data_IF_755397881142
#
_entry.id   IF_755397881142
#
_cell.length_a   1.000
_cell.length_b   1.000
_cell.length_c   1.000
_cell.angle_alpha   90.00
_cell.angle_beta   90.00
_cell.angle_gamma   90.00
#
_symmetry.space_group_name_H-M   'P 1'
#
loop_
_entity.id
_entity.type
_entity.pdbx_description
1 polymer ?
#
# COMPACT_ATOMS: atom_id res chain seq x y z
N UNK A 1 23.52 -8.58 0.29
CA UNK A 1 23.17 -7.78 0.94
C UNK A 1 21.70 -8.44 1.11
N UNK A 2 20.72 -8.94 1.67
CA UNK A 2 19.16 -8.64 1.82
C UNK A 2 18.84 -7.61 2.74
N UNK A 3 18.92 -6.73 2.19
CA UNK A 3 18.20 -5.41 3.02
C UNK A 3 16.92 -6.23 3.77
N UNK A 4 16.50 -5.76 4.82
CA UNK A 4 15.62 -6.49 5.75
C UNK A 4 14.28 -5.61 5.37
N UNK A 5 13.13 -6.00 5.04
CA UNK A 5 12.14 -5.30 4.98
C UNK A 5 11.56 -4.32 5.83
N UNK A 6 11.29 -3.24 5.95
CA UNK A 6 11.16 -1.96 7.21
C UNK A 6 10.38 -2.54 7.65
N UNK A 7 10.41 -2.56 9.05
CA UNK A 7 8.42 -2.89 9.95
C UNK A 7 8.03 -1.55 9.80
N UNK A 8 6.90 -1.78 10.01
CA UNK A 8 5.82 -0.86 10.10
C UNK A 8 5.29 -0.79 11.76
N UNK A 9 5.62 0.73 12.26
CA UNK A 9 5.61 0.46 13.74
C UNK A 9 4.19 1.50 13.89
N UNK A 10 3.55 1.60 14.78
CA UNK A 10 2.33 2.51 15.36
C UNK A 10 2.69 4.01 15.70
N UNK A 11 4.07 4.25 16.27
CA UNK A 11 4.64 5.51 16.37
C UNK A 11 4.88 6.19 14.55
N UNK A 12 4.48 5.39 13.63
CA UNK A 12 5.14 5.90 12.33
C UNK A 12 4.15 6.99 12.13
N UNK A 13 3.98 7.88 11.15
CA UNK A 13 3.10 8.96 10.65
C UNK A 13 2.66 8.00 9.50
N UNK A 14 1.75 8.32 8.42
CA UNK A 14 1.18 8.28 7.56
C UNK A 14 1.72 7.99 6.26
N UNK A 15 2.97 9.05 5.82
CA UNK A 15 3.56 9.33 4.84
C UNK A 15 4.83 7.96 5.33
N UNK A 16 5.40 7.57 6.53
CA UNK A 16 6.42 6.83 7.00
C UNK A 16 6.05 4.95 5.93
N UNK A 17 4.93 5.29 6.78
CA UNK A 17 3.91 3.73 6.01
C UNK A 17 3.77 3.73 4.62
N UNK A 18 3.53 4.43 4.25
CA UNK A 18 3.21 4.64 2.60
C UNK A 18 4.79 4.41 1.71
N UNK A 19 6.10 4.90 2.69
CA UNK A 19 7.38 4.52 1.97
C UNK A 19 7.81 3.58 1.89
N UNK A 20 7.25 2.87 3.15
CA UNK A 20 7.77 1.69 3.96
C UNK A 20 7.18 0.66 2.59
N UNK A 21 5.89 0.88 2.67
CA UNK A 21 4.75 -0.29 1.73
C UNK A 21 5.16 0.26 0.59
N UNK A 22 5.57 1.17 -0.19
CA UNK A 22 5.82 1.73 -1.89
C UNK A 22 7.14 0.81 -2.00
N UNK A 23 8.16 0.37 -1.41
CA UNK A 23 9.83 -0.02 -1.05
C UNK A 23 10.35 0.52 -2.78
N UNK A 24 10.09 1.85 -2.41
CA UNK A 24 10.69 2.31 -3.79
C UNK A 24 10.16 2.55 -5.26
N UNK A 25 8.86 1.99 -4.81
CA UNK A 25 7.89 1.77 -6.10
C UNK A 25 7.21 3.34 -6.68
N UNK A 26 7.15 3.83 -7.45
CA UNK A 26 6.22 5.45 -7.32
C UNK A 26 5.02 4.81 -7.63
N UNK A 27 4.84 4.00 -8.55
CA UNK A 27 3.14 3.24 -8.64
C UNK A 27 2.58 2.91 -7.57
N UNK A 28 3.04 2.38 -6.68
CA UNK A 28 2.53 2.59 -5.02
C UNK A 28 2.25 3.89 -4.27
N UNK A 29 3.25 3.92 -4.68
CA UNK A 29 3.14 5.66 -3.97
C UNK A 29 1.80 6.20 -4.25
N UNK A 30 1.57 6.25 -5.69
CA UNK A 30 0.40 6.91 -6.20
C UNK A 30 -0.91 5.78 -5.60
N UNK A 31 -0.84 4.85 -5.76
CA UNK A 31 -2.14 3.91 -5.44
C UNK A 31 -2.61 4.19 -3.72
N UNK A 32 -1.45 4.28 -2.59
CA UNK A 32 -1.62 4.77 -1.39
C UNK A 32 -2.38 6.27 -1.30
N UNK A 33 -1.80 7.28 -2.10
CA UNK A 33 -2.46 8.74 -1.90
C UNK A 33 -3.59 8.68 -2.40
N UNK A 34 -3.71 7.84 -3.58
CA UNK A 34 -5.52 7.90 -4.50
C UNK A 34 -6.37 7.43 -3.41
N UNK A 35 -6.01 6.25 -2.32
CA UNK A 35 -6.55 5.36 -1.83
C UNK A 35 -7.13 6.95 -0.83
N UNK A 36 -5.51 7.65 0.09
CA UNK A 36 -5.87 8.38 1.31
C UNK A 36 -7.08 9.97 0.61
N UNK A 37 -7.01 9.78 -0.72
CA UNK A 37 -7.43 10.97 -1.03
C UNK A 37 -8.94 10.50 -1.39
N UNK A 38 -9.42 9.45 -1.45
CA UNK A 38 -10.82 8.99 -2.40
C UNK A 38 -10.92 8.78 -1.24
N UNK A 39 -10.70 8.05 -0.04
CA UNK A 39 -11.40 6.99 1.00
C UNK A 39 -11.16 7.50 2.27
N UNK A 40 -9.72 8.54 2.67
CA UNK A 40 -9.22 9.04 3.94
C UNK A 40 -8.65 7.94 4.79
N UNK A 41 -7.96 9.01 5.75
CA UNK A 41 -7.02 8.33 6.83
C UNK A 41 -7.32 6.88 7.47
N UNK A 42 -8.53 6.71 7.22
CA UNK A 42 -8.95 5.76 8.58
C UNK A 42 -8.88 4.67 6.97
N UNK A 43 -9.68 4.24 5.85
CA UNK A 43 -9.83 2.97 5.15
C UNK A 43 -8.33 2.85 4.77
N UNK A 44 -7.47 3.99 4.49
CA UNK A 44 -5.97 3.70 3.49
C UNK A 44 -5.02 2.75 4.72
N UNK A 45 -5.39 3.58 6.24
CA UNK A 45 -4.52 2.77 7.09
C UNK A 45 -5.32 1.39 6.94
N UNK A 46 -6.36 1.04 7.08
CA UNK A 46 -6.84 -0.64 7.25
C UNK A 46 -6.01 -1.12 6.21
N UNK A 47 -6.28 -0.36 4.71
CA UNK A 47 -5.53 -1.52 3.74
C UNK A 47 -4.65 -2.07 4.09
N UNK A 48 -3.48 -0.84 4.34
CA UNK A 48 -2.23 -0.91 4.39
C UNK A 48 -1.66 -1.55 5.58
N UNK A 49 -2.78 -2.19 6.63
CA UNK A 49 -2.04 -3.02 7.43
C UNK A 49 -2.67 -4.25 7.33
N UNK A 50 -3.62 -4.40 6.48
CA UNK A 50 -4.31 -6.10 5.76
C UNK A 50 -2.91 -6.27 4.43
N UNK A 51 -2.10 -5.35 4.08
CA UNK A 51 -0.97 -5.46 2.66
C UNK A 51 -0.19 -6.00 3.48
N UNK A 52 0.03 -5.56 4.61
CA UNK A 52 1.04 -5.84 5.51
C UNK A 52 1.14 -7.29 6.29
N UNK A 53 0.00 -7.45 6.99
CA UNK A 53 -0.40 -8.69 7.58
C UNK A 53 -0.19 -9.86 6.59
N UNK A 54 -0.82 -9.57 5.23
CA UNK A 54 -0.30 -10.13 3.96
C UNK A 54 1.18 -10.67 3.13
N UNK A 55 2.04 -9.69 3.99
CA UNK A 55 3.48 -9.24 3.50
C UNK A 55 3.11 -9.23 1.83
N UNK A 56 2.05 -8.56 1.56
CA UNK A 56 2.47 -7.91 0.36
C UNK A 56 2.61 -6.66 0.25
N UNK A 57 3.89 -6.18 -0.58
CA UNK A 57 4.02 -4.74 -0.54
C UNK A 57 5.18 -4.69 -1.79
N UNK A 58 5.42 -3.26 -2.40
CA UNK A 58 5.69 -2.77 -3.64
C UNK A 58 5.21 -3.19 -4.88
N UNK A 59 6.31 -4.03 -5.30
CA UNK A 59 5.47 -4.55 -6.84
C UNK A 59 4.51 -5.30 -6.70
N UNK A 60 4.46 -6.10 -6.09
CA UNK A 60 2.64 -6.72 -5.56
C UNK A 60 1.77 -5.84 -5.56
N UNK A 61 1.64 -4.85 -4.71
CA UNK A 61 0.63 -3.88 -4.22
C UNK A 61 0.39 -2.83 -6.53
N UNK A 62 1.53 -2.80 -6.70
CA UNK A 62 0.90 -2.33 -8.01
C UNK A 62 0.65 -3.57 -8.97
N UNK A 63 1.34 -4.98 -9.55
CA UNK A 63 0.45 -5.57 -10.05
C UNK A 63 -0.77 -5.74 -9.67
N UNK A 64 -1.23 -5.82 -8.23
CA UNK A 64 -2.66 -6.32 -8.05
C UNK A 64 -3.51 -5.09 -8.19
N UNK A 65 -2.68 -3.59 -8.05
CA UNK A 65 -3.98 -2.27 -8.53
C UNK A 65 -3.68 -2.32 -9.82
N UNK A 66 -2.83 -2.74 -10.80
CA UNK A 66 -2.49 -2.47 -12.22
C UNK A 66 -3.87 -3.38 -12.91
N UNK A 67 -2.70 -4.58 -12.76
CA UNK A 67 -2.56 -5.46 -13.57
C UNK A 67 -3.93 -6.27 -13.71
N UNK A 68 -4.26 -6.87 -11.84
CA UNK A 68 -5.38 -7.46 -11.97
C UNK A 68 -6.76 -6.85 -11.61
N UNK A 69 -6.56 -5.35 -11.47
CA UNK A 69 -7.54 -4.38 -11.26
C UNK A 69 -7.91 -3.60 -11.96
N UNK A 70 -7.25 -3.37 -12.71
CA UNK A 70 -7.06 -2.51 -14.46
C UNK A 70 -7.50 -0.77 -13.73
N UNK A 71 -6.31 -0.84 -12.79
CA UNK A 71 -6.52 0.74 -11.99
C UNK A 71 -7.46 1.11 -11.20
N UNK A 72 -8.66 0.09 -11.15
CA UNK A 72 -9.72 0.46 -10.26
C UNK A 72 -9.51 0.35 -8.94
N UNK A 73 -9.43 1.27 -7.87
CA UNK A 73 -9.10 1.59 -6.42
C UNK A 73 -9.84 0.82 -5.61
N UNK A 74 -11.56 0.61 -6.24
CA UNK A 74 -12.39 0.06 -5.73
C UNK A 74 -12.30 -1.77 -5.43
N UNK A 75 -12.16 -2.00 -6.55
CA UNK A 75 -11.77 -3.23 -7.04
C UNK A 75 -10.58 -4.12 -6.45
N UNK A 76 -9.78 -3.14 -6.19
CA UNK A 76 -8.69 -3.16 -5.36
C UNK A 76 -8.83 -3.72 -4.08
N UNK A 77 -9.38 -2.57 -3.43
CA UNK A 77 -9.62 -2.58 -1.96
C UNK A 77 -10.86 -3.96 -2.08
N UNK A 78 -11.60 -4.16 -2.67
CA UNK A 78 -12.38 -5.39 -2.10
C UNK A 78 -11.65 -6.75 -2.72
N UNK A 79 -10.56 -6.93 -3.12
CA UNK A 79 -9.85 -8.49 -3.34
C UNK A 79 -8.62 -7.97 -2.23
N UNK A 80 -8.45 -7.37 -1.32
CA UNK A 80 -7.30 -7.45 -0.51
C UNK A 80 -8.05 -7.71 0.85
#
# INVERSE_FOLDING_TARGET
MKLEREELRLNDNLMDWMVKMAEGNPGVLSVLLTALKEKGAQEMGELVLFLDDMNIRGTQIWLGYKDCCGCDLDKFIGCI
#
